data_IF_962689874115
#
_entry.id   IF_962689874115
#
_cell.length_a   1.000
_cell.length_b   1.000
_cell.length_c   1.000
_cell.angle_alpha   90.00
_cell.angle_beta   90.00
_cell.angle_gamma   90.00
#
_symmetry.space_group_name_H-M   'P 1'
#
loop_
_entity.id
_entity.type
_entity.pdbx_description
1 polymer ?
#
# COMPACT_ATOMS: atom_id res chain seq x y z
N UNK A 1 -21.63 7.49 -4.27
CA UNK A 1 -21.03 6.68 -3.93
C UNK A 1 -19.37 7.09 -3.88
N UNK A 2 -18.53 7.88 -4.78
CA UNK A 2 -17.51 7.92 -4.89
C UNK A 2 -16.77 9.65 -3.55
N UNK A 3 -18.01 10.03 -3.47
CA UNK A 3 -18.21 11.26 -2.83
C UNK A 3 -18.20 11.15 -1.66
N UNK A 4 -19.10 9.74 -1.34
CA UNK A 4 -18.91 9.24 0.25
C UNK A 4 -17.76 9.31 0.92
N UNK A 5 -17.16 7.93 -0.36
CA UNK A 5 -15.85 7.15 0.07
C UNK A 5 -14.83 8.40 0.76
N UNK A 6 -14.63 9.41 -0.54
CA UNK A 6 -13.80 10.26 -0.40
C UNK A 6 -13.88 11.20 1.07
N UNK A 7 -15.20 11.59 1.26
CA UNK A 7 -15.76 12.34 2.53
C UNK A 7 -15.02 11.12 4.18
N UNK A 8 -14.99 10.44 3.69
CA UNK A 8 -14.68 8.95 4.68
C UNK A 8 -13.16 9.05 4.95
N UNK A 9 -12.04 9.26 3.82
CA UNK A 9 -11.06 9.18 4.01
C UNK A 9 -10.61 10.85 4.20
N UNK A 10 -10.64 11.91 3.94
CA UNK A 10 -11.03 13.17 4.71
C UNK A 10 -11.17 13.28 6.27
N UNK A 11 -12.35 12.42 6.53
CA UNK A 11 -12.54 12.37 7.89
C UNK A 11 -11.88 11.25 8.97
N UNK A 12 -11.01 10.54 8.60
CA UNK A 12 -10.48 9.34 8.60
C UNK A 12 -8.92 9.20 9.09
N UNK A 13 -8.67 10.12 7.84
CA UNK A 13 -7.07 10.02 7.10
C UNK A 13 -6.57 8.84 7.66
N UNK A 14 -6.60 7.78 6.98
CA UNK A 14 -6.46 6.19 7.00
C UNK A 14 -4.80 6.55 6.70
N UNK A 15 -4.45 5.85 7.86
CA UNK A 15 -2.35 5.68 7.25
C UNK A 15 -2.37 4.37 6.38
N UNK A 16 -2.10 4.54 4.63
CA UNK A 16 -1.85 3.44 3.86
C UNK A 16 -0.38 3.34 3.60
N UNK A 17 -0.21 1.52 3.98
CA UNK A 17 1.05 1.25 3.81
C UNK A 17 1.29 1.10 2.08
N UNK A 18 2.14 1.50 1.69
CA UNK A 18 2.54 1.22 0.08
C UNK A 18 3.65 0.35 -0.76
N UNK A 19 4.07 -0.56 -0.60
CA UNK A 19 4.89 -1.68 -1.63
C UNK A 19 4.77 -1.17 -2.87
N UNK A 20 5.26 -0.55 -3.43
CA UNK A 20 5.05 0.51 -4.75
C UNK A 20 6.78 0.39 -5.62
N UNK A 21 6.46 0.76 -6.70
CA UNK A 21 7.80 0.39 -7.71
C UNK A 21 7.89 1.93 -7.56
N UNK A 22 9.49 1.93 -7.78
CA UNK A 22 10.39 3.40 -7.62
C UNK A 22 10.13 4.95 -8.46
N UNK A 23 9.51 4.08 -9.92
CA UNK A 23 8.81 4.99 -10.52
C UNK A 23 7.72 6.13 -10.46
N UNK A 24 6.83 5.33 -9.71
CA UNK A 24 5.81 5.91 -9.21
C UNK A 24 6.00 6.26 -7.94
N UNK A 25 6.76 6.07 -7.18
CA UNK A 25 6.29 6.17 -5.47
C UNK A 25 5.95 7.13 -5.13
N UNK A 26 6.53 8.51 -5.76
CA UNK A 26 6.00 10.10 -5.06
C UNK A 26 4.41 10.82 -5.67
N UNK A 27 4.46 9.78 -7.32
CA UNK A 27 2.82 10.28 -7.74
C UNK A 27 2.09 9.53 -6.68
N UNK A 28 2.69 8.40 -6.39
CA UNK A 28 0.87 7.12 -5.06
C UNK A 28 1.09 8.29 -3.85
N UNK A 29 1.99 8.64 -3.54
CA UNK A 29 2.14 9.09 -1.87
C UNK A 29 1.62 10.47 -2.15
N UNK A 30 1.66 11.30 -3.17
CA UNK A 30 0.72 12.63 -3.23
C UNK A 30 -0.57 12.62 -3.50
N UNK A 31 -0.82 11.76 -4.60
CA UNK A 31 -2.34 11.35 -4.64
C UNK A 31 -3.36 10.78 -3.38
N UNK A 32 -2.43 9.73 -2.22
CA UNK A 32 -2.83 9.16 -1.73
C UNK A 32 -3.11 10.71 -0.35
N UNK A 33 -2.34 11.83 -0.26
CA UNK A 33 -1.92 13.12 0.75
C UNK A 33 -3.46 14.08 -0.38
N UNK A 34 -3.01 14.11 -1.50
CA UNK A 34 -4.85 14.69 -2.18
C UNK A 34 -5.91 14.31 -1.57
N UNK A 35 -6.06 12.96 -1.55
CA UNK A 35 -7.15 12.52 -1.10
C UNK A 35 -7.68 12.62 0.13
N UNK A 36 -6.44 12.84 1.63
CA UNK A 36 -6.73 13.29 2.70
C UNK A 36 -6.38 11.83 3.51
N UNK A 37 -5.62 10.86 3.01
CA UNK A 37 -5.08 9.87 3.10
C UNK A 37 -3.38 9.82 3.49
N UNK A 38 -2.58 9.16 4.58
CA UNK A 38 -1.20 9.51 5.29
C UNK A 38 -0.69 8.59 4.76
N UNK A 39 0.28 8.33 3.51
CA UNK A 39 0.90 7.48 3.37
C UNK A 39 2.52 6.77 3.63
N UNK A 40 2.63 5.84 3.79
CA UNK A 40 4.12 5.26 4.12
C UNK A 40 4.15 4.29 3.12
N UNK A 41 5.63 4.88 2.77
CA UNK A 41 6.42 4.13 1.12
C UNK A 41 7.10 2.94 2.41
N UNK A 42 7.12 1.86 2.17
CA UNK A 42 8.26 0.93 2.80
C UNK A 42 7.94 -0.28 2.33
N UNK A 43 9.32 -0.98 1.26
CA UNK A 43 9.74 -2.54 1.21
C UNK A 43 10.36 -3.03 2.16
N UNK A 44 10.83 -2.42 2.94
CA UNK A 44 12.31 -3.19 3.78
C UNK A 44 11.36 -4.51 4.58
N UNK A 45 11.47 -5.83 4.30
CA UNK A 45 11.36 -7.29 5.19
C UNK A 45 10.86 -7.01 6.51
N UNK A 46 12.23 -6.76 6.89
CA UNK A 46 12.32 -6.19 8.35
C UNK A 46 11.77 -5.28 9.18
N UNK A 47 10.84 -4.39 8.34
CA UNK A 47 9.97 -3.56 9.10
C UNK A 47 8.88 -3.72 8.72
N UNK A 48 8.03 -3.96 7.35
CA UNK A 48 7.14 -4.47 6.66
C UNK A 48 5.74 -5.13 7.47
N UNK A 49 6.06 -5.95 8.44
CA UNK A 49 4.66 -6.42 9.17
C UNK A 49 4.28 -5.25 10.46
N UNK A 50 5.43 -4.35 11.12
CA UNK A 50 5.54 -3.92 12.40
C UNK A 50 4.38 -2.57 11.50
N UNK A 51 4.86 -2.07 10.21
CA UNK A 51 4.43 -0.86 9.65
C UNK A 51 2.85 -1.05 9.14
N UNK A 52 2.83 -2.40 8.57
CA UNK A 52 1.24 -2.80 7.96
C UNK A 52 0.18 -2.99 9.16
N UNK A 53 1.12 -3.21 10.60
CA UNK A 53 0.42 -3.50 11.71
C UNK A 53 -0.39 -2.30 12.27
N UNK A 54 0.55 -0.31 11.74
CA UNK A 54 -0.19 0.50 12.42
C UNK A 54 -0.80 1.30 11.57
N UNK A 55 -0.93 0.29 10.42
CA UNK A 55 -1.85 0.74 9.02
C UNK A 55 -3.22 0.82 9.09
N UNK A 56 -4.06 1.31 7.72
CA UNK A 56 -5.83 1.02 7.55
C UNK A 56 -5.61 0.40 6.69
N UNK A 57 -4.82 -0.15 6.01
CA UNK A 57 -4.39 -0.73 4.76
C UNK A 57 -3.12 -0.76 3.75
N UNK A 58 -3.22 -1.51 3.17
CA UNK A 58 -2.01 -2.24 1.96
C UNK A 58 -2.36 -2.18 0.86
N UNK A 59 -1.45 -1.29 0.02
CA UNK A 59 -1.28 -1.29 -1.33
C UNK A 59 -0.14 -1.91 -1.90
N UNK A 60 -0.76 -2.86 -2.97
CA UNK A 60 0.93 -3.55 -3.48
C UNK A 60 0.90 -3.54 -4.77
N UNK A 61 2.02 -2.75 -5.32
CA UNK A 61 2.32 -2.82 -7.11
C UNK A 61 3.04 -3.40 -7.26
N UNK A 62 2.64 -4.55 -8.06
CA UNK A 62 3.82 -5.84 -8.89
C UNK A 62 4.69 -5.20 -10.01
N UNK A 63 4.74 -3.84 -10.30
CA UNK A 63 5.85 -3.13 -11.30
C UNK A 63 6.88 -3.23 -10.67
N UNK A 64 7.85 -3.45 -11.58
CA UNK A 64 9.21 -3.25 -11.22
C UNK A 64 9.96 -4.41 -9.64
N UNK A 65 9.27 -5.66 -9.61
CA UNK A 65 9.70 -6.26 -8.42
C UNK A 65 11.08 -6.63 -8.42
N UNK A 66 11.55 -6.56 -7.03
CA UNK A 66 12.83 -6.71 -6.61
C UNK A 66 12.76 -7.88 -5.41
N UNK A 67 14.26 -8.68 -5.85
CA UNK A 67 14.21 -10.07 -4.38
C UNK A 67 13.14 -9.54 -3.11
N UNK A 68 13.96 -8.13 -2.74
CA UNK A 68 13.63 -7.79 -1.56
C UNK A 68 12.32 -7.19 -1.07
N UNK A 69 11.57 -6.50 -2.41
CA UNK A 69 10.10 -6.30 -2.20
C UNK A 69 9.53 -7.26 -2.75
N UNK A 70 9.60 -8.31 -2.80
CA UNK A 70 8.87 -9.42 -3.13
C UNK A 70 8.58 -10.03 -1.81
N UNK A 71 9.46 -10.55 -0.70
CA UNK A 71 9.95 -10.73 0.31
C UNK A 71 8.96 -10.01 1.55
N UNK A 72 8.86 -8.26 1.59
CA UNK A 72 8.62 -7.22 1.77
C UNK A 72 6.79 -7.48 1.64
N UNK A 73 6.47 -7.83 0.32
CA UNK A 73 4.79 -8.14 -0.22
C UNK A 73 4.39 -8.98 0.48
N UNK A 74 5.22 -10.69 0.74
CA UNK A 74 4.44 -11.61 1.37
C UNK A 74 4.31 -11.48 2.59
N UNK A 75 5.39 -10.52 3.55
CA UNK A 75 5.21 -10.52 4.53
C UNK A 75 4.07 -9.18 5.23
N UNK A 76 3.93 -8.39 4.29
CA UNK A 76 2.76 -7.20 4.92
C UNK A 76 1.59 -7.91 3.99
N UNK A 77 1.76 -8.23 3.43
CA UNK A 77 0.07 -9.21 2.85
C UNK A 77 -0.53 -9.99 4.06
N UNK A 78 0.79 -11.03 4.49
CA UNK A 78 0.13 -12.43 5.45
C UNK A 78 0.03 -11.64 6.70
N UNK A 79 0.46 -10.72 7.36
CA UNK A 79 0.05 -9.80 8.55
C UNK A 79 -1.02 -8.83 8.12
N UNK A 80 -1.76 -8.02 7.02
CA UNK A 80 -2.57 -7.43 6.60
C UNK A 80 -3.56 -8.76 6.90
N UNK A 81 -3.35 -9.59 6.25
CA UNK A 81 -5.02 -10.57 6.49
C UNK A 81 -5.27 -11.16 7.83
N UNK A 82 -3.70 -11.57 8.71
CA UNK A 82 -4.06 -11.95 10.16
C UNK A 82 -4.94 -11.03 10.95
N UNK A 83 -4.72 -9.44 10.56
CA UNK A 83 -5.33 -8.25 11.34
C UNK A 83 -6.88 -7.86 10.53
N UNK A 84 -7.02 -8.66 9.36
CA UNK A 84 -8.02 -8.28 8.85
C UNK A 84 -8.30 -6.70 7.96
N UNK A 85 -7.14 -6.41 7.38
CA UNK A 85 -6.64 -5.03 7.41
C UNK A 85 -7.39 -5.51 5.47
N UNK A 86 -7.83 -4.32 4.67
CA UNK A 86 -8.10 -4.80 3.05
C UNK A 86 -6.73 -4.74 2.34
N UNK A 87 -6.55 -5.24 1.53
CA UNK A 87 -5.09 -5.45 0.54
C UNK A 87 -5.75 -5.09 -0.54
N UNK A 88 -5.06 -3.75 -1.11
CA UNK A 88 -5.26 -3.55 -2.55
C UNK A 88 -3.98 -4.05 -3.32
N UNK A 89 -4.20 -5.33 -4.79
CA UNK A 89 -3.26 -5.24 -5.11
C UNK A 89 -3.60 -5.32 -6.97
N UNK A 90 -2.33 -3.97 -7.50
CA UNK A 90 -2.12 -3.62 -8.48
C UNK A 90 -1.14 -4.46 -9.31
N UNK A 91 -1.53 -5.50 -10.14
CA UNK A 91 -0.96 -6.74 -10.81
C UNK A 91 0.05 -5.69 -12.18
N UNK A 92 -0.06 -4.53 -12.26
CA UNK A 92 0.19 -3.77 -13.54
C UNK A 92 0.14 -4.04 -14.94
N UNK A 93 1.66 -4.69 -15.26
CA UNK A 93 1.55 -5.64 -16.87
C UNK A 93 1.85 -7.00 -16.42
N UNK A 94 1.64 -7.57 -15.10
CA UNK A 94 2.11 -9.35 -15.21
C UNK A 94 1.27 -9.94 -15.69
N UNK A 95 0.17 -9.78 -16.20
CA UNK A 95 -0.92 -10.63 -17.08
C UNK A 95 0.02 -10.86 -18.50
N UNK A 96 0.61 -9.81 -19.22
CA UNK A 96 1.30 -9.73 -20.19
C UNK A 96 2.73 -10.74 -20.21
N UNK A 97 3.74 -11.01 -19.02
CA UNK A 97 4.27 -11.97 -19.13
C UNK A 97 3.93 -13.04 -19.33
#
# INVERSE_FOLDING_TARGET
MLKECLDQVRKTAPVVHNITNYVTVNDVANVILACGGSPIMSDEPEDVADITSICGGLNINLGTLHKTSIEGMLKAGHRSNELGHPVLLDPVGACLL
#
